data_IF_660502125680
#
_entry.id   IF_660502125680
#
_cell.length_a   1.000
_cell.length_b   1.000
_cell.length_c   1.000
_cell.angle_alpha   90.00
_cell.angle_beta   90.00
_cell.angle_gamma   90.00
#
_symmetry.space_group_name_H-M   'P 1'
#
loop_
_entity.id
_entity.type
_entity.pdbx_description
1 polymer ?
#
# COMPACT_ATOMS: atom_id res chain seq x y z
N UNK A 1 6.39 -30.44 43.59
CA UNK A 1 7.23 -29.07 43.26
C UNK A 1 6.95 -29.67 41.63
N UNK A 2 7.59 -30.60 41.41
CA UNK A 2 7.48 -31.53 39.85
C UNK A 2 6.48 -30.96 39.37
N UNK A 3 5.21 -31.50 39.76
CA UNK A 3 4.06 -31.56 38.60
C UNK A 3 3.07 -29.94 39.00
N UNK A 4 3.85 -29.39 39.37
CA UNK A 4 3.12 -28.03 39.91
C UNK A 4 4.28 -26.94 38.47
N UNK A 5 5.23 -27.41 38.11
CA UNK A 5 6.33 -26.68 37.42
C UNK A 5 5.68 -27.31 35.77
N UNK A 6 5.36 -28.83 36.02
CA UNK A 6 4.72 -29.35 34.62
C UNK A 6 3.40 -28.93 34.26
N UNK A 7 2.66 -28.11 34.89
CA UNK A 7 1.36 -28.03 34.49
C UNK A 7 2.00 -26.57 34.53
N UNK A 8 2.35 -25.50 34.97
CA UNK A 8 2.82 -24.13 34.51
C UNK A 8 3.63 -24.42 33.20
N UNK A 9 4.55 -25.12 32.73
CA UNK A 9 4.94 -24.84 31.16
C UNK A 9 3.76 -25.39 30.53
N UNK A 10 3.08 -26.14 30.85
CA UNK A 10 1.82 -27.49 29.53
C UNK A 10 0.76 -25.88 29.72
N UNK A 11 0.57 -25.19 30.69
CA UNK A 11 -0.34 -23.88 30.70
C UNK A 11 0.35 -22.79 29.41
N UNK A 12 1.54 -22.59 29.91
CA UNK A 12 2.07 -21.10 28.82
C UNK A 12 2.43 -21.99 27.35
N UNK A 13 2.52 -23.06 27.00
CA UNK A 13 2.47 -23.90 25.84
C UNK A 13 1.43 -23.45 25.29
N UNK A 14 0.05 -24.32 26.25
CA UNK A 14 -1.03 -24.13 25.76
C UNK A 14 -1.77 -22.34 25.55
N UNK A 15 -1.44 -21.46 26.08
CA UNK A 15 -1.47 -20.06 26.25
C UNK A 15 -0.85 -19.72 24.72
N UNK A 16 0.16 -19.74 24.69
CA UNK A 16 0.94 -19.70 23.14
C UNK A 16 0.33 -20.13 21.89
N UNK A 17 0.43 -21.66 22.31
CA UNK A 17 -0.85 -22.00 20.80
C UNK A 17 -2.17 -21.33 20.45
N UNK A 18 -2.59 -20.52 21.27
CA UNK A 18 -4.12 -19.29 21.31
C UNK A 18 -3.32 -18.24 20.73
N UNK A 19 -2.72 -18.15 20.55
CA UNK A 19 -2.16 -16.66 20.38
C UNK A 19 -2.07 -16.35 18.42
N UNK A 20 -3.20 -16.45 17.87
CA UNK A 20 -3.01 -16.47 16.19
C UNK A 20 -2.45 -15.10 15.68
N UNK A 21 -2.38 -13.85 16.65
CA UNK A 21 -1.53 -12.88 15.90
C UNK A 21 -0.34 -12.56 16.54
N UNK A 22 0.22 -11.71 15.89
CA UNK A 22 1.83 -11.42 16.12
C UNK A 22 1.73 -9.84 16.17
N UNK A 23 1.88 -9.83 17.20
CA UNK A 23 2.03 -7.85 17.45
C UNK A 23 3.52 -7.58 17.65
N UNK A 24 3.79 -6.77 16.89
CA UNK A 24 5.42 -5.75 16.87
C UNK A 24 5.85 -5.09 17.46
N UNK A 25 5.90 -4.10 18.96
CA UNK A 25 5.26 -2.98 19.34
C UNK A 25 4.20 -2.67 19.58
N UNK A 26 2.87 -3.97 19.61
CA UNK A 26 1.49 -3.62 20.07
C UNK A 26 1.31 -4.80 20.72
N UNK A 27 1.06 -4.37 22.35
CA UNK A 27 0.11 -5.75 22.80
C UNK A 27 -1.05 -6.23 22.66
N UNK A 28 -1.58 -5.53 21.70
CA UNK A 28 -3.01 -6.28 21.69
C UNK A 28 -3.50 -6.12 19.68
N UNK A 29 -3.02 -6.87 19.25
CA UNK A 29 -2.84 -6.60 17.94
C UNK A 29 -3.91 -7.06 17.55
N UNK A 30 -4.64 -5.97 16.36
CA UNK A 30 -6.00 -5.58 15.79
C UNK A 30 -5.88 -6.89 14.09
N UNK A 31 -4.94 -6.88 14.06
CA UNK A 31 -4.61 -7.97 12.90
C UNK A 31 -4.01 -9.52 13.30
N UNK A 32 -4.01 -10.12 12.10
CA UNK A 32 -3.10 -11.19 12.11
C UNK A 32 -1.65 -10.80 12.31
N UNK A 33 -1.06 -10.34 11.32
CA UNK A 33 0.26 -9.54 11.83
C UNK A 33 -0.27 -7.58 12.67
N UNK A 34 -0.05 -7.52 13.05
CA UNK A 34 0.06 -5.88 13.36
C UNK A 34 1.62 -5.55 14.25
N UNK A 35 1.77 -3.77 13.71
CA UNK A 35 3.16 -3.78 14.02
C UNK A 35 3.28 -1.92 14.03
N UNK A 36 3.39 -1.77 15.15
CA UNK A 36 3.02 -0.48 15.58
C UNK A 36 4.70 0.15 15.54
N UNK A 37 4.72 0.59 14.29
CA UNK A 37 6.41 0.63 13.81
C UNK A 37 6.54 0.98 11.96
N UNK A 38 7.86 0.58 11.97
CA UNK A 38 8.48 0.44 10.68
C UNK A 38 8.92 -0.67 10.16
N UNK A 39 8.25 -1.68 9.20
CA UNK A 39 8.89 -2.22 8.45
C UNK A 39 10.04 -2.76 7.70
N UNK A 40 10.86 -3.48 7.90
CA UNK A 40 12.22 -3.42 6.29
C UNK A 40 11.85 -4.72 5.95
N UNK A 41 11.84 -4.54 4.79
CA UNK A 41 11.71 -5.81 3.89
C UNK A 41 12.47 -5.70 2.81
N UNK A 42 13.37 -6.98 2.98
CA UNK A 42 14.63 -7.46 1.82
C UNK A 42 14.18 -7.99 0.76
N UNK A 43 12.36 -8.15 0.32
CA UNK A 43 11.73 -9.37 -0.74
C UNK A 43 10.86 -8.23 -0.90
N UNK A 44 9.80 -9.33 -1.44
CA UNK A 44 8.58 -8.52 -1.93
C UNK A 44 7.63 -9.08 -1.52
N UNK A 45 6.86 -8.17 -1.14
CA UNK A 45 5.23 -8.27 -0.72
C UNK A 45 4.58 -8.64 -1.61
N UNK A 46 3.88 -9.67 -1.25
CA UNK A 46 2.87 -10.29 -1.78
C UNK A 46 1.37 -10.09 -1.32
N UNK A 47 0.39 -9.43 -2.29
CA UNK A 47 -0.97 -9.43 -1.95
C UNK A 47 -1.82 -10.05 -2.50
N UNK A 48 -2.73 -11.04 -2.01
CA UNK A 48 -3.31 -11.91 -2.13
C UNK A 48 -2.76 -12.93 -3.86
N UNK A 49 -1.54 -13.64 -3.56
CA UNK A 49 -0.64 -14.35 -3.67
C UNK A 49 -0.07 -13.66 -4.94
N UNK A 50 -0.07 -11.93 -5.35
CA UNK A 50 0.57 -11.10 -6.01
C UNK A 50 1.61 -10.87 -5.88
N UNK A 51 2.83 -10.22 -6.17
CA UNK A 51 3.91 -9.48 -6.20
C UNK A 51 3.86 -7.90 -6.81
N UNK A 52 3.59 -6.92 -6.87
CA UNK A 52 4.11 -5.39 -7.43
C UNK A 52 5.24 -5.64 -8.25
N UNK A 53 4.54 -4.85 -9.43
CA UNK A 53 5.48 -4.97 -10.76
C UNK A 53 6.04 -3.20 -10.69
N UNK A 54 7.19 -2.53 -11.65
CA UNK A 54 7.51 -1.69 -11.64
C UNK A 54 6.39 -0.89 -11.69
N UNK A 55 6.35 0.46 -11.30
CA UNK A 55 5.17 1.55 -12.03
C UNK A 55 4.02 0.90 -11.05
N UNK A 56 3.84 0.05 -10.38
CA UNK A 56 2.64 0.21 -9.09
C UNK A 56 2.97 0.25 -7.82
N UNK A 57 1.84 0.81 -7.19
CA UNK A 57 1.57 1.12 -6.46
C UNK A 57 0.50 0.31 -5.90
N UNK A 58 0.29 0.20 -4.13
CA UNK A 58 -0.25 -0.65 -3.12
C UNK A 58 -1.50 -0.02 -3.11
N UNK A 59 -2.54 -0.31 -3.45
CA UNK A 59 -4.01 0.15 -3.48
C UNK A 59 -5.41 -0.12 -3.14
N UNK A 60 -6.48 0.29 -2.82
CA UNK A 60 -7.46 -0.53 -2.98
C UNK A 60 -8.32 -0.34 -4.21
N UNK A 61 -8.96 -1.41 -4.72
CA UNK A 61 -9.73 -1.30 -5.99
C UNK A 61 -10.64 -0.85 -5.88
N UNK A 62 -11.51 -0.82 -6.82
CA UNK A 62 -13.30 -0.41 -6.55
C UNK A 62 -14.10 -1.38 -5.96
N UNK A 63 -13.50 -2.46 -5.80
CA UNK A 63 -14.06 -3.39 -5.10
C UNK A 63 -13.67 -3.87 -3.29
N UNK A 64 -12.75 -2.90 -3.00
CA UNK A 64 -12.37 -2.64 -1.45
C UNK A 64 -11.32 -3.41 -1.32
N UNK A 65 -11.06 -4.07 -2.43
CA UNK A 65 -9.72 -5.30 -1.80
C UNK A 65 -8.58 -4.39 -2.17
N UNK A 66 -7.54 -4.85 -1.87
CA UNK A 66 -6.45 -4.23 -1.26
C UNK A 66 -5.21 -5.07 -2.84
N UNK A 67 -4.71 -4.60 -3.59
CA UNK A 67 -4.13 -4.87 -4.55
C UNK A 67 -2.99 -3.99 -5.17
N UNK A 68 -2.46 -4.37 -5.72
CA UNK A 68 -1.31 -3.45 -6.48
C UNK A 68 -1.90 -3.55 -8.11
N UNK A 69 -1.83 -2.23 -8.07
CA UNK A 69 -2.43 -1.24 -9.13
C UNK A 69 -1.16 -0.21 -9.67
N UNK A 70 -1.10 0.02 -11.10
CA UNK A 70 -0.61 1.11 -11.79
C UNK A 70 -1.36 2.78 -10.97
N UNK A 71 -0.99 3.45 -10.82
CA UNK A 71 -1.28 4.95 -10.31
C UNK A 71 -2.03 5.61 -11.34
N UNK A 72 -3.80 5.19 -11.41
CA UNK A 72 -4.17 5.36 -12.42
C UNK A 72 -5.66 5.63 -11.47
N UNK A 73 -6.54 6.53 -11.85
CA UNK A 73 -7.77 7.43 -12.06
C UNK A 73 -8.12 6.51 -12.62
N UNK A 74 -9.72 6.26 -12.50
CA UNK A 74 -10.94 5.34 -13.32
C UNK A 74 -10.58 5.56 -14.35
N UNK A 75 -10.01 4.33 -15.65
CA UNK A 75 -9.94 5.00 -16.93
C UNK A 75 -8.53 5.51 -17.69
N UNK A 76 -7.62 5.48 -17.21
CA UNK A 76 -5.87 6.02 -17.25
C UNK A 76 -5.15 5.41 -17.54
N UNK A 77 -4.68 4.49 -18.29
CA UNK A 77 -3.89 3.47 -19.46
C UNK A 77 -2.96 4.46 -19.61
N UNK A 78 -3.61 6.09 -19.70
CA UNK A 78 -3.27 6.63 -20.50
C UNK A 78 -1.87 7.65 -20.56
N UNK A 79 -2.28 8.40 -19.19
CA UNK A 79 -1.05 9.49 -18.45
C UNK A 79 -0.26 8.85 -17.20
N UNK A 80 0.70 8.74 -17.76
CA UNK A 80 1.27 8.32 -16.60
C UNK A 80 2.28 9.59 -15.56
N UNK A 81 2.36 10.42 -16.16
CA UNK A 81 3.34 11.79 -16.09
C UNK A 81 2.47 13.00 -15.71
N UNK A 82 2.44 13.50 -14.21
CA UNK A 82 1.01 14.60 -13.92
C UNK A 82 2.44 16.17 -14.27
N UNK A 83 2.08 17.09 -15.12
CA UNK A 83 3.22 18.20 -15.24
C UNK A 83 2.24 19.29 -15.09
N UNK A 84 3.04 20.22 -14.09
CA UNK A 84 2.33 21.17 -13.76
C UNK A 84 2.92 22.48 -14.16
N UNK A 85 2.35 23.26 -14.48
CA UNK A 85 3.04 24.81 -15.78
C UNK A 85 1.93 26.08 -14.55
N UNK A 86 2.73 25.94 -13.01
CA UNK A 86 1.71 27.16 -12.68
C UNK A 86 2.75 28.60 -13.41
N UNK A 87 1.56 29.86 -13.43
CA UNK A 87 1.92 30.87 -13.55
C UNK A 87 3.38 31.41 -14.18
N UNK A 88 3.27 31.17 -15.21
CA UNK A 88 4.24 31.56 -16.44
C UNK A 88 4.58 30.53 -17.64
N UNK A 89 5.37 30.46 -18.30
CA UNK A 89 5.14 29.79 -19.58
C UNK A 89 6.12 28.95 -19.32
N UNK A 90 6.13 27.47 -19.46
CA UNK A 90 6.97 26.40 -19.28
C UNK A 90 6.40 25.64 -21.11
N UNK A 91 7.96 24.65 -20.94
CA UNK A 91 8.08 24.25 -22.13
C UNK A 91 8.13 22.68 -21.94
N UNK A 92 7.32 21.86 -21.86
CA UNK A 92 7.90 19.93 -21.68
C UNK A 92 7.75 19.61 -23.18
N UNK A 93 9.06 19.05 -23.19
CA UNK A 93 9.77 17.99 -24.27
C UNK A 93 8.61 16.80 -24.43
N UNK A 94 7.73 16.42 -24.97
CA UNK A 94 6.88 14.92 -25.20
C UNK A 94 7.93 13.89 -25.62
N UNK A 95 8.79 13.44 -24.32
CA UNK A 95 9.26 12.11 -24.40
C UNK A 95 8.55 11.37 -26.00
N UNK A 96 10.09 10.57 -26.36
CA UNK A 96 10.06 9.52 -27.85
C UNK A 96 8.66 8.50 -27.35
N UNK A 97 7.40 8.05 -28.00
CA UNK A 97 6.65 6.82 -27.62
C UNK A 97 5.13 6.92 -27.20
N UNK A 98 5.34 8.86 -26.49
CA UNK A 98 4.22 9.10 -26.26
C UNK A 98 3.05 9.00 -27.06
N UNK A 99 1.99 8.36 -27.10
CA UNK A 99 0.91 9.16 -28.39
C UNK A 99 -0.29 9.60 -27.45
N UNK A 100 -0.45 9.83 -26.45
CA UNK A 100 -1.50 10.21 -26.25
C UNK A 100 -1.11 11.26 -24.82
N UNK A 101 -1.79 12.63 -24.63
CA UNK A 101 -1.57 13.57 -23.73
C UNK A 101 -3.33 14.18 -22.90
N UNK A 102 -3.58 14.18 -21.95
CA UNK A 102 -4.45 15.07 -21.39
C UNK A 102 -3.70 16.12 -20.64
N UNK A 103 -4.50 17.43 -21.23
CA UNK A 103 -3.59 19.08 -21.05
C UNK A 103 -5.15 19.39 -20.04
N UNK A 104 -5.50 19.38 -19.16
CA UNK A 104 -6.39 20.40 -18.53
C UNK A 104 -6.10 21.68 -18.25
N UNK A 105 -6.50 22.57 -18.69
CA UNK A 105 -6.04 23.95 -18.78
C UNK A 105 -7.77 24.32 -17.64
N UNK A 106 -6.95 25.11 -16.42
CA UNK A 106 -7.53 26.28 -15.42
C UNK A 106 -7.54 27.51 -16.33
N UNK A 107 -9.38 27.67 -16.56
CA UNK A 107 -9.41 28.92 -16.51
C UNK A 107 -9.54 29.70 -15.51
N UNK A 108 -9.38 30.62 -15.08
CA UNK A 108 -9.90 31.44 -13.71
C UNK A 108 -11.04 31.94 -13.98
N UNK A 109 -12.04 31.50 -13.87
CA UNK A 109 -13.83 31.44 -13.74
C UNK A 109 -14.19 32.09 -12.43
N UNK A 110 -14.30 33.68 -12.46
CA UNK A 110 -15.11 33.87 -11.53
C UNK A 110 -16.90 33.04 -12.26
N UNK A 111 -17.14 32.69 -10.77
CA UNK A 111 -18.84 32.59 -11.10
C UNK A 111 -19.68 33.71 -11.04
N UNK A 112 -20.73 33.25 -11.82
CA UNK A 112 -21.87 33.62 -11.71
C UNK A 112 -23.28 32.90 -10.68
#
# INVERSE_FOLDING_TARGET
MKQAMLLLIAMSAALCSLAQNVGIGTTDPKEKLDVNGNTNINGNIKINGTTGQPGQVLMTNSAGTTQWGSFQSPGSDQYKNFVCFANGSGSWNVPDGVTQLLIEVWGGGGGG
#
